data_IF_982282508375
#
_entry.id   IF_982282508375
#
_cell.length_a   1.000
_cell.length_b   1.000
_cell.length_c   1.000
_cell.angle_alpha   90.00
_cell.angle_beta   90.00
_cell.angle_gamma   90.00
#
_symmetry.space_group_name_H-M   'P 1'
#
loop_
_entity.id
_entity.type
_entity.pdbx_description
1 polymer ?
#
# COMPACT_ATOMS: atom_id res chain seq x y z
N UNK A 1 1.09 4.36 11.64
CA UNK A 1 1.98 4.59 12.32
C UNK A 1 1.97 5.58 13.05
N UNK A 2 1.06 6.21 13.19
CA UNK A 2 0.85 7.89 13.39
C UNK A 2 1.14 7.95 15.12
N UNK A 3 0.54 6.74 15.92
CA UNK A 3 0.31 6.45 17.40
C UNK A 3 1.94 5.90 18.05
N UNK A 4 2.79 5.36 17.35
CA UNK A 4 4.12 5.90 17.56
C UNK A 4 5.05 6.58 17.50
N UNK A 5 4.67 7.38 16.65
CA UNK A 5 5.09 8.92 16.66
C UNK A 5 4.49 9.61 17.41
N UNK A 6 3.32 9.38 18.11
CA UNK A 6 3.01 10.10 18.83
C UNK A 6 3.54 9.93 20.55
N UNK A 7 3.90 8.65 20.54
CA UNK A 7 4.64 8.32 21.59
C UNK A 7 6.25 8.29 21.44
N UNK A 8 6.74 8.78 20.77
CA UNK A 8 8.20 9.25 20.29
C UNK A 8 7.98 10.48 20.84
N UNK A 9 7.12 11.41 20.51
CA UNK A 9 7.35 12.76 20.64
C UNK A 9 6.98 12.91 21.94
N UNK A 10 6.51 12.20 23.03
CA UNK A 10 6.16 12.22 23.97
C UNK A 10 7.20 13.17 25.13
N UNK A 11 7.21 13.84 26.10
CA UNK A 11 8.39 13.30 27.16
C UNK A 11 8.99 12.94 27.90
N UNK A 12 9.94 12.34 28.30
CA UNK A 12 10.56 10.86 28.64
C UNK A 12 10.33 9.47 28.04
N UNK A 13 9.72 9.58 27.00
CA UNK A 13 9.53 8.33 26.16
C UNK A 13 10.34 8.11 25.42
N UNK A 14 11.05 6.88 25.25
CA UNK A 14 11.90 6.51 24.85
C UNK A 14 11.50 5.45 23.51
N UNK A 15 10.65 5.10 22.24
CA UNK A 15 10.57 4.40 21.40
C UNK A 15 11.46 3.80 20.99
N UNK A 16 11.98 2.38 21.04
CA UNK A 16 12.89 1.22 20.71
C UNK A 16 12.38 0.53 19.82
N UNK A 17 12.39 0.20 18.50
CA UNK A 17 12.21 -0.94 17.44
C UNK A 17 13.50 -1.59 17.73
N UNK A 18 13.28 -3.39 17.46
CA UNK A 18 14.02 -4.30 17.30
C UNK A 18 13.23 -5.10 16.34
N UNK A 19 14.00 -5.22 15.21
CA UNK A 19 13.72 -6.54 13.95
C UNK A 19 14.62 -7.54 14.16
N UNK A 20 13.98 -8.90 14.63
CA UNK A 20 14.37 -10.26 14.55
C UNK A 20 14.64 -10.44 12.99
N UNK A 21 13.15 -11.09 12.64
CA UNK A 21 13.08 -11.74 11.47
C UNK A 21 12.97 -10.42 9.89
N UNK A 22 11.93 -10.15 10.21
CA UNK A 22 11.11 -9.27 9.09
C UNK A 22 10.79 -7.63 9.49
N UNK A 23 11.20 -6.69 8.89
CA UNK A 23 10.53 -5.34 8.89
C UNK A 23 10.49 -4.90 7.62
N UNK A 24 9.53 -5.46 6.66
CA UNK A 24 9.45 -4.35 5.01
C UNK A 24 8.24 -3.76 4.44
N UNK A 25 8.38 -2.91 4.20
CA UNK A 25 6.85 -2.13 3.09
C UNK A 25 6.65 -1.11 4.51
N UNK A 26 5.05 -1.64 4.99
CA UNK A 26 4.54 -1.04 6.30
C UNK A 26 5.48 -1.85 7.70
N UNK A 27 5.81 -2.49 7.91
CA UNK A 27 6.65 -3.17 8.54
C UNK A 27 7.72 -2.09 8.73
N UNK A 28 8.13 -2.18 7.71
CA UNK A 28 9.67 -1.03 7.80
C UNK A 28 9.31 0.45 7.41
N UNK A 29 8.76 1.28 7.37
CA UNK A 29 7.59 2.14 8.02
C UNK A 29 7.08 2.27 9.09
N UNK A 30 6.84 1.49 9.54
CA UNK A 30 6.51 1.39 11.29
C UNK A 30 7.55 1.47 12.07
N UNK A 31 8.72 0.98 11.54
CA UNK A 31 10.34 0.61 12.34
C UNK A 31 10.85 2.17 11.73
N UNK A 32 10.77 3.24 11.22
CA UNK A 32 11.41 4.07 11.11
C UNK A 32 10.66 4.91 11.83
N UNK A 33 9.98 5.07 12.46
CA UNK A 33 9.05 5.92 14.06
C UNK A 33 9.85 5.54 15.21
N UNK A 34 10.82 4.90 15.34
CA UNK A 34 11.85 5.02 16.60
C UNK A 34 12.26 6.10 17.11
N UNK A 35 12.88 5.83 18.12
CA UNK A 35 13.48 7.03 18.38
C UNK A 35 14.94 7.17 18.18
N UNK A 36 15.64 8.45 17.64
CA UNK A 36 16.96 8.82 17.10
C UNK A 36 17.50 7.70 17.85
N UNK A 37 18.56 6.72 16.89
CA UNK A 37 19.72 5.78 16.96
C UNK A 37 18.61 4.67 17.84
N UNK A 38 17.60 4.28 17.91
CA UNK A 38 16.68 3.26 18.55
C UNK A 38 16.04 2.10 17.68
N UNK A 39 16.59 2.23 16.51
CA UNK A 39 15.90 0.97 15.48
C UNK A 39 17.43 0.00 15.18
N UNK A 40 16.86 -0.77 15.47
CA UNK A 40 18.43 -2.39 15.87
C UNK A 40 17.55 -3.13 14.49
N UNK A 41 18.28 -3.87 13.86
CA UNK A 41 17.81 -5.02 13.09
C UNK A 41 19.23 -6.12 13.21
N UNK A 42 18.66 -7.33 13.83
CA UNK A 42 19.65 -8.84 13.65
C UNK A 42 20.15 -8.85 12.40
N UNK A 43 21.45 -9.04 12.01
CA UNK A 43 22.01 -9.21 10.83
C UNK A 43 21.08 -9.92 10.08
N UNK A 44 20.47 -11.07 10.65
CA UNK A 44 19.85 -11.82 9.18
C UNK A 44 18.25 -11.18 8.98
N UNK A 45 18.08 -9.86 9.62
CA UNK A 45 16.48 -9.71 9.09
C UNK A 45 16.39 -9.16 8.08
N UNK A 46 15.36 -9.46 7.74
CA UNK A 46 14.81 -9.07 6.28
C UNK A 46 13.94 -7.53 6.48
N UNK A 47 14.96 -6.68 5.82
CA UNK A 47 14.25 -5.10 6.01
C UNK A 47 13.94 -4.12 4.68
N UNK A 48 13.64 -2.92 4.11
CA UNK A 48 13.15 -2.48 3.27
C UNK A 48 12.19 -2.88 2.60
N UNK A 49 12.15 -2.99 0.92
CA UNK A 49 10.63 -3.16 0.37
C UNK A 49 10.15 -2.16 0.90
N UNK A 50 11.06 -0.51 0.07
CA UNK A 50 10.34 0.25 0.31
C UNK A 50 9.28 1.07 -1.39
N UNK A 51 8.19 0.95 -1.13
CA UNK A 51 7.19 1.38 -2.65
C UNK A 51 5.80 0.88 -1.92
N UNK A 52 5.27 1.05 -2.93
CA UNK A 52 3.49 0.63 -2.91
C UNK A 52 3.35 0.10 -4.12
N UNK A 53 2.88 -1.02 -4.17
CA UNK A 53 2.40 -1.71 -5.47
C UNK A 53 0.78 -2.15 -5.52
N UNK A 54 -0.05 -1.76 -6.66
CA UNK A 54 -1.01 -2.01 -6.41
C UNK A 54 -1.22 -3.00 -7.68
N UNK A 55 -2.04 -4.16 -7.67
CA UNK A 55 -2.59 -5.03 -8.31
C UNK A 55 -3.84 -5.62 -8.36
N UNK A 56 -4.55 -5.67 -9.39
CA UNK A 56 -5.70 -5.86 -9.79
C UNK A 56 -5.63 -6.90 -11.19
N UNK A 57 -6.71 -8.22 -11.36
CA UNK A 57 -6.74 -8.55 -12.47
C UNK A 57 -7.98 -8.08 -12.96
N UNK A 58 -8.06 -7.71 -14.13
CA UNK A 58 -9.36 -7.47 -15.00
C UNK A 58 -9.31 -8.69 -16.02
N UNK A 59 -10.80 -8.85 -15.73
CA UNK A 59 -11.64 -9.72 -17.12
C UNK A 59 -12.83 -9.74 -18.03
N UNK A 60 -12.58 -7.67 -17.91
CA UNK A 60 -13.27 -7.68 -19.03
C UNK A 60 -13.50 -7.80 -20.27
N UNK A 61 -12.66 -7.65 -21.10
CA UNK A 61 -12.21 -8.22 -22.43
C UNK A 61 -12.35 -9.76 -22.43
N UNK A 62 -12.39 -10.85 -21.25
CA UNK A 62 -12.53 -12.03 -21.48
C UNK A 62 -14.90 -12.24 -21.23
N UNK A 63 -14.94 -11.46 -20.12
CA UNK A 63 -16.51 -11.42 -20.42
C UNK A 63 -17.04 -11.33 -21.64
N UNK A 64 -16.38 -10.16 -22.03
CA UNK A 64 -16.53 -9.65 -23.39
C UNK A 64 -16.96 -10.71 -24.65
N UNK A 65 -15.77 -11.56 -24.51
CA UNK A 65 -15.51 -12.00 -26.07
C UNK A 65 -16.59 -13.72 -25.35
N UNK A 66 -16.96 -13.61 -24.65
CA UNK A 66 -18.31 -14.78 -24.04
C UNK A 66 -19.27 -13.80 -24.22
N UNK A 67 -19.88 -12.83 -24.62
CA UNK A 67 -20.85 -12.50 -24.57
C UNK A 67 -21.58 -11.96 -23.38
N UNK A 68 -20.69 -11.64 -22.00
CA UNK A 68 -21.14 -11.31 -20.73
C UNK A 68 -20.99 -10.27 -21.02
N UNK A 69 -21.71 -8.94 -20.84
CA UNK A 69 -21.70 -7.89 -20.29
C UNK A 69 -21.68 -7.33 -18.90
N UNK A 70 -20.99 -6.50 -18.54
CA UNK A 70 -21.05 -5.83 -17.19
C UNK A 70 -21.04 -5.13 -16.82
N UNK A 71 -22.92 -4.73 -15.99
CA UNK A 71 -23.31 -3.40 -15.79
C UNK A 71 -22.26 -2.60 -14.40
N UNK A 72 -22.06 -1.94 -14.38
CA UNK A 72 -21.00 -1.12 -13.62
C UNK A 72 -21.79 0.27 -13.03
N UNK A 73 -22.15 0.76 -11.73
CA UNK A 73 -22.79 1.46 -11.49
C UNK A 73 -21.63 2.23 -10.53
N UNK A 74 -21.32 3.33 -10.71
CA UNK A 74 -20.57 4.23 -9.62
C UNK A 74 -21.19 5.17 -8.97
N UNK A 75 -20.87 5.63 -8.40
CA UNK A 75 -21.21 6.58 -6.78
C UNK A 75 -20.03 8.18 -7.21
N UNK A 76 -19.43 8.06 -8.36
CA UNK A 76 -18.36 9.35 -9.01
C UNK A 76 -17.85 8.69 -10.28
N UNK A 77 -17.22 9.38 -10.88
CA UNK A 77 -16.30 9.37 -11.92
C UNK A 77 -14.80 8.38 -11.42
N UNK A 78 -14.52 8.63 -10.15
CA UNK A 78 -13.08 8.25 -9.82
C UNK A 78 -13.11 6.91 -9.06
N UNK A 79 -14.41 6.60 -8.64
CA UNK A 79 -14.48 5.99 -7.26
C UNK A 79 -14.33 4.19 -8.50
N UNK A 80 -13.26 3.71 -7.81
CA UNK A 80 -12.98 2.33 -8.18
C UNK A 80 -12.84 2.01 -9.27
N UNK A 81 -11.44 3.48 -9.98
CA UNK A 81 -11.25 3.58 -11.69
C UNK A 81 -10.78 2.42 -12.55
N UNK A 82 -10.47 1.80 -12.16
CA UNK A 82 -9.98 0.00 -12.42
C UNK A 82 -10.63 -1.12 -11.74
N UNK A 83 -11.49 -1.36 -12.09
CA UNK A 83 -12.00 -3.04 -11.22
C UNK A 83 -11.95 -3.71 -12.45
N UNK A 84 -12.28 -5.42 -11.28
CA UNK A 84 -12.15 -6.67 -12.23
C UNK A 84 -12.76 -6.78 -13.83
N UNK A 85 -13.99 -6.21 -13.70
CA UNK A 85 -15.02 -6.42 -14.80
C UNK A 85 -15.20 -5.01 -15.58
N UNK A 86 -15.13 -4.01 -14.92
CA UNK A 86 -15.11 -2.95 -16.02
C UNK A 86 -14.17 -2.14 -16.64
N UNK A 87 -14.65 -1.77 -17.84
CA UNK A 87 -13.92 -1.34 -19.05
C UNK A 87 -12.54 -0.72 -18.13
N UNK A 88 -11.45 -1.02 -18.84
CA UNK A 88 -10.37 -0.21 -18.80
C UNK A 88 -10.00 0.81 -19.36
N UNK A 89 -9.77 2.01 -18.98
CA UNK A 89 -9.52 3.21 -19.28
C UNK A 89 -8.45 3.47 -19.07
N UNK A 90 -7.69 4.46 -20.42
CA UNK A 90 -6.84 4.99 -20.19
C UNK A 90 -6.55 6.19 -18.85
N UNK A 91 -7.50 7.12 -18.67
CA UNK A 91 -7.44 7.73 -17.19
C UNK A 91 -7.15 6.66 -16.03
N UNK A 92 -8.48 5.50 -16.15
CA UNK A 92 -8.39 4.97 -14.94
C UNK A 92 -6.90 4.31 -14.89
N UNK A 93 -6.59 4.06 -15.49
CA UNK A 93 -5.32 3.19 -15.56
C UNK A 93 -4.08 4.83 -15.14
N UNK A 94 -4.05 5.58 -14.94
CA UNK A 94 -3.13 7.06 -14.81
C UNK A 94 -3.78 6.94 -13.57
N UNK A 95 -4.81 7.56 -13.04
CA UNK A 95 -5.52 7.69 -11.65
C UNK A 95 -5.08 6.30 -10.80
N UNK A 96 -5.12 5.52 -11.69
CA UNK A 96 -4.81 4.03 -10.49
C UNK A 96 -3.18 4.42 -10.04
N UNK A 97 -2.32 4.75 -11.14
CA UNK A 97 -1.07 5.23 -11.21
C UNK A 97 -0.27 6.10 -10.05
N UNK A 98 -1.31 7.72 -10.02
CA UNK A 98 -1.57 8.56 -9.38
C UNK A 98 -1.67 7.94 -7.83
N UNK A 99 -2.38 6.93 -7.55
CA UNK A 99 -2.68 6.17 -6.31
C UNK A 99 -1.24 5.49 -5.51
N UNK A 100 -0.49 4.95 -6.75
CA UNK A 100 0.28 4.14 -6.22
C UNK A 100 1.53 5.35 -5.83
N UNK A 101 1.63 6.29 -6.68
CA UNK A 101 3.09 6.64 -6.74
C UNK A 101 2.76 7.98 -5.18
#
# INVERSE_FOLDING_TARGET
>A
AQQLVRLRNEPGLTVTIVVDKVAASGGYMIACTASPGRLFAAPFAVVGSIGVIGQTFNIHKTLEGWGVRPLVFRGGRDKAPVGLVGEVTEEGLAKVQDMVD
#
